data_IF_075097830575
#
_entry.id   IF_075097830575
#
_cell.length_a   1.000
_cell.length_b   1.000
_cell.length_c   1.000
_cell.angle_alpha   90.00
_cell.angle_beta   90.00
_cell.angle_gamma   90.00
#
_symmetry.space_group_name_H-M   'P 1'
#
loop_
_entity.id
_entity.type
_entity.pdbx_description
1 polymer ?
#
# COMPACT_ATOMS: atom_id res chain seq x y z
N UNK A 1 23.06 29.90 -34.98
CA UNK A 1 22.54 28.71 -33.60
C UNK A 1 22.17 27.78 -34.24
N UNK A 2 22.57 26.62 -33.68
CA UNK A 2 22.43 25.36 -33.50
C UNK A 2 23.01 24.50 -32.88
N UNK A 3 22.07 24.18 -32.07
CA UNK A 3 21.97 23.11 -30.61
C UNK A 3 22.16 21.59 -31.62
N UNK A 4 23.06 21.37 -30.74
CA UNK A 4 23.65 19.97 -31.01
C UNK A 4 22.72 18.86 -30.00
N UNK A 5 21.97 18.59 -30.93
CA UNK A 5 20.94 17.54 -30.15
C UNK A 5 20.96 16.18 -29.89
N UNK A 6 21.60 16.03 -28.67
CA UNK A 6 22.16 14.68 -28.32
C UNK A 6 21.23 13.72 -28.54
N UNK A 7 21.82 12.94 -29.67
CA UNK A 7 21.40 11.57 -29.94
C UNK A 7 21.24 10.46 -29.21
N UNK A 8 19.95 9.67 -28.96
CA UNK A 8 19.79 8.68 -27.93
C UNK A 8 21.00 7.51 -28.36
N UNK A 9 21.64 7.33 -26.67
CA UNK A 9 22.81 6.14 -27.63
C UNK A 9 21.63 5.02 -27.64
N UNK A 10 21.99 4.30 -28.31
CA UNK A 10 21.05 3.39 -28.98
C UNK A 10 22.26 1.79 -28.28
N UNK A 11 21.30 1.21 -27.06
CA UNK A 11 21.96 0.07 -26.34
C UNK A 11 22.40 -0.64 -27.46
N UNK A 12 23.07 -1.77 -27.33
CA UNK A 12 23.43 -2.84 -27.90
C UNK A 12 22.48 -4.08 -27.97
N UNK A 13 21.96 -4.70 -28.97
CA UNK A 13 21.07 -5.37 -29.12
C UNK A 13 20.82 -6.54 -28.10
N UNK A 14 21.99 -7.05 -27.55
CA UNK A 14 22.47 -7.56 -26.99
C UNK A 14 22.32 -7.50 -25.23
N UNK A 15 22.50 -6.27 -24.96
CA UNK A 15 21.96 -5.73 -23.63
C UNK A 15 20.30 -5.74 -23.52
N UNK A 16 19.67 -5.03 -24.46
CA UNK A 16 18.20 -5.22 -24.44
C UNK A 16 17.94 -6.34 -24.40
N UNK A 17 18.82 -8.01 -24.85
CA UNK A 17 17.56 -8.95 -24.48
C UNK A 17 18.16 -9.61 -23.26
N UNK A 18 19.48 -9.01 -22.66
CA UNK A 18 19.52 -9.67 -21.36
C UNK A 18 18.78 -8.97 -20.31
N UNK A 19 18.41 -7.55 -20.83
CA UNK A 19 17.45 -7.18 -19.77
C UNK A 19 15.96 -7.58 -19.86
N UNK A 20 15.42 -8.05 -20.87
CA UNK A 20 14.27 -8.94 -20.99
C UNK A 20 14.06 -10.02 -20.39
N UNK A 21 15.29 -11.19 -20.26
CA UNK A 21 15.80 -12.24 -19.77
C UNK A 21 15.73 -11.90 -18.28
N UNK A 22 15.76 -10.85 -17.57
CA UNK A 22 16.15 -10.31 -15.86
C UNK A 22 14.48 -10.24 -16.10
N UNK A 23 14.26 -9.38 -16.19
CA UNK A 23 12.54 -9.08 -16.23
C UNK A 23 11.83 -10.05 -16.28
N UNK A 24 12.06 -10.93 -17.07
CA UNK A 24 11.32 -12.37 -16.89
C UNK A 24 11.19 -12.93 -15.90
N UNK A 25 13.03 -13.33 -15.43
CA UNK A 25 13.24 -13.64 -14.19
C UNK A 25 12.64 -13.46 -12.86
N UNK A 26 12.78 -12.16 -12.70
CA UNK A 26 12.16 -11.25 -11.80
C UNK A 26 10.73 -11.66 -11.60
N UNK A 27 9.63 -11.52 -12.74
CA UNK A 27 8.22 -11.68 -12.98
C UNK A 27 8.03 -13.10 -12.29
N UNK A 28 9.11 -14.37 -12.51
CA UNK A 28 8.78 -15.82 -12.60
C UNK A 28 9.32 -15.43 -10.72
N UNK A 29 10.10 -14.87 -10.62
CA UNK A 29 10.03 -14.99 -8.65
C UNK A 29 9.31 -14.03 -7.86
N UNK A 30 8.73 -13.29 -8.44
CA UNK A 30 7.22 -13.06 -8.27
C UNK A 30 5.84 -14.00 -8.10
N UNK A 31 5.88 -14.14 -9.02
CA UNK A 31 4.50 -15.43 -8.93
C UNK A 31 5.32 -16.84 -7.69
N UNK A 32 6.52 -17.01 -7.85
CA UNK A 32 6.72 -17.66 -6.88
C UNK A 32 6.59 -17.60 -5.16
N UNK A 33 7.42 -16.11 -5.09
CA UNK A 33 6.77 -15.55 -3.71
C UNK A 33 5.22 -15.74 -3.48
N UNK A 34 4.62 -15.66 -4.70
CA UNK A 34 3.12 -15.46 -4.63
C UNK A 34 2.49 -16.53 -3.98
N UNK A 35 2.76 -18.11 -4.96
CA UNK A 35 2.81 -19.17 -4.73
C UNK A 35 2.71 -19.60 -3.25
N UNK A 36 4.60 -18.91 -2.57
CA UNK A 36 4.42 -19.48 -0.97
C UNK A 36 3.98 -18.51 -0.31
N UNK A 37 2.98 -17.26 -0.59
CA UNK A 37 2.27 -16.75 0.63
C UNK A 37 1.15 -17.57 0.68
N UNK A 38 0.34 -17.82 -0.39
CA UNK A 38 -0.92 -18.87 -0.46
C UNK A 38 -0.53 -20.09 -0.16
N UNK A 39 0.38 -20.64 0.22
CA UNK A 39 0.87 -21.88 0.44
C UNK A 39 0.96 -21.64 1.69
N UNK A 40 1.22 -20.87 3.01
CA UNK A 40 1.73 -20.11 3.81
C UNK A 40 0.58 -20.01 4.45
N UNK A 41 -0.39 -19.40 4.25
CA UNK A 41 -1.88 -19.15 4.17
C UNK A 41 -2.77 -20.74 4.58
N UNK A 42 -2.67 -21.11 4.03
CA UNK A 42 -3.23 -22.71 3.77
C UNK A 42 -2.74 -23.42 4.76
N UNK A 43 -1.36 -23.18 5.46
CA UNK A 43 -0.86 -23.72 6.57
C UNK A 43 -1.38 -23.25 7.95
N UNK A 44 -1.71 -21.69 7.54
CA UNK A 44 -2.04 -21.24 8.42
C UNK A 44 -3.56 -21.15 9.20
N UNK A 45 -4.76 -21.44 8.00
CA UNK A 45 -5.87 -22.26 8.26
C UNK A 45 -6.41 -23.21 9.45
N UNK A 46 -5.33 -24.26 8.67
CA UNK A 46 -4.82 -25.51 9.08
C UNK A 46 -4.50 -25.46 10.70
N UNK A 47 -3.52 -24.93 11.06
CA UNK A 47 -2.98 -24.71 12.32
C UNK A 47 -4.10 -23.92 13.83
N UNK A 48 -5.15 -23.24 12.59
CA UNK A 48 -6.30 -21.95 13.17
C UNK A 48 -7.03 -23.71 13.78
N UNK A 49 -7.60 -24.46 12.83
CA UNK A 49 -7.99 -25.15 13.05
C UNK A 49 -7.62 -26.37 13.95
N UNK A 50 -6.90 -25.91 14.80
CA UNK A 50 -6.39 -27.04 15.94
C UNK A 50 -5.78 -26.21 16.77
N UNK A 51 -6.15 -24.57 16.82
CA UNK A 51 -6.16 -24.27 17.46
C UNK A 51 -4.29 -23.95 18.67
N UNK A 52 -3.63 -24.15 17.06
CA UNK A 52 -2.12 -23.88 17.51
C UNK A 52 -1.49 -22.25 16.63
N UNK A 53 -0.34 -21.98 17.67
CA UNK A 53 -0.10 -20.77 17.33
C UNK A 53 0.42 -20.87 16.26
N UNK A 54 0.37 -19.86 15.18
CA UNK A 54 0.40 -19.55 13.59
C UNK A 54 2.04 -19.30 13.74
N UNK A 55 2.71 -19.09 14.49
CA UNK A 55 4.02 -18.58 14.46
C UNK A 55 4.79 -19.79 15.19
N UNK A 56 6.27 -20.27 14.05
CA UNK A 56 6.61 -21.44 14.91
C UNK A 56 8.03 -21.31 14.89
N UNK A 57 8.57 -21.10 15.70
CA UNK A 57 10.31 -20.62 15.82
C UNK A 57 11.28 -21.50 15.25
N UNK A 58 10.61 -23.07 16.20
CA UNK A 58 11.52 -23.82 15.13
C UNK A 58 11.67 -24.15 13.80
N UNK A 59 10.44 -23.96 12.90
CA UNK A 59 10.35 -24.10 11.86
C UNK A 59 10.76 -23.03 11.22
N UNK A 60 10.41 -21.84 11.79
CA UNK A 60 11.70 -20.64 11.14
C UNK A 60 13.33 -21.00 11.08
N UNK A 61 13.37 -21.50 12.07
CA UNK A 61 15.62 -21.34 12.05
C UNK A 61 15.67 -22.43 11.07
N UNK A 62 14.59 -23.52 10.93
CA UNK A 62 14.76 -24.51 9.84
C UNK A 62 15.05 -24.36 8.55
N UNK A 63 13.76 -23.31 8.24
CA UNK A 63 13.60 -22.90 6.66
C UNK A 63 15.02 -22.10 6.71
N UNK A 64 15.34 -21.21 7.41
CA UNK A 64 17.10 -20.58 7.24
C UNK A 64 18.07 -20.79 7.09
N UNK A 65 17.70 -22.44 7.87
CA UNK A 65 19.49 -23.23 7.83
C UNK A 65 19.29 -24.35 6.17
N UNK A 66 18.07 -24.22 5.69
CA UNK A 66 17.72 -25.31 4.47
C UNK A 66 18.12 -23.83 3.66
N UNK A 67 17.54 -22.72 3.48
CA UNK A 67 17.67 -21.77 2.74
C UNK A 67 19.63 -21.23 2.34
N UNK A 68 20.30 -21.09 3.66
CA UNK A 68 21.61 -21.40 3.38
C UNK A 68 22.43 -22.67 3.04
N UNK A 69 21.73 -23.64 3.55
CA UNK A 69 22.71 -24.86 2.51
C UNK A 69 21.71 -24.92 0.90
N UNK A 70 21.23 -24.27 0.44
CA UNK A 70 20.99 -24.48 -0.83
C UNK A 70 21.54 -23.69 -1.41
N UNK A 71 21.54 -22.17 -0.70
CA UNK A 71 22.41 -20.97 -1.77
C UNK A 71 24.18 -21.73 -1.65
N UNK A 72 24.21 -22.28 -0.61
CA UNK A 72 25.65 -22.49 -0.74
C UNK A 72 25.85 -23.78 -1.93
N UNK A 73 24.86 -24.76 -2.07
CA UNK A 73 24.76 -25.89 -3.17
C UNK A 73 25.07 -25.34 -4.03
N UNK A 74 24.36 -24.35 -4.73
CA UNK A 74 24.16 -23.13 -5.93
C UNK A 74 25.22 -22.46 -6.26
N UNK A 75 26.27 -22.32 -5.24
CA UNK A 75 27.38 -20.87 -5.34
C UNK A 75 26.78 -19.78 -5.11
N UNK A 76 25.41 -19.71 -4.42
CA UNK A 76 25.05 -18.46 -4.05
C UNK A 76 24.99 -17.78 -2.52
N UNK A 77 25.44 -16.59 -2.62
CA UNK A 77 25.56 -16.34 -1.55
C UNK A 77 24.67 -16.64 0.20
N UNK A 78 25.62 -17.29 1.10
CA UNK A 78 24.69 -17.57 1.88
C UNK A 78 23.97 -16.60 2.67
N UNK A 79 24.50 -15.10 2.78
CA UNK A 79 24.04 -14.12 3.50
C UNK A 79 22.47 -13.26 3.09
N UNK A 80 22.78 -13.67 1.44
CA UNK A 80 21.89 -13.32 0.44
C UNK A 80 20.26 -14.29 0.72
N UNK A 81 20.40 -15.43 0.35
CA UNK A 81 19.64 -16.30 1.14
C UNK A 81 19.27 -16.19 2.51
N UNK A 82 20.03 -16.01 3.07
CA UNK A 82 18.89 -15.83 4.30
C UNK A 82 18.49 -14.41 4.68
N UNK A 83 18.72 -13.45 4.51
CA UNK A 83 18.03 -12.31 4.54
C UNK A 83 16.75 -12.38 3.86
N UNK A 84 16.76 -12.39 2.27
CA UNK A 84 15.96 -12.90 1.80
C UNK A 84 14.73 -14.12 2.38
N UNK A 85 14.62 -14.99 2.28
CA UNK A 85 14.10 -15.80 3.23
C UNK A 85 13.68 -15.75 5.09
N UNK A 86 14.15 -14.69 5.66
CA UNK A 86 13.96 -14.05 6.48
C UNK A 86 12.83 -12.58 6.23
N UNK A 87 12.69 -12.22 5.15
CA UNK A 87 12.12 -11.21 4.87
C UNK A 87 10.66 -11.89 4.74
N UNK A 88 10.67 -12.68 3.33
CA UNK A 88 9.68 -13.26 3.18
C UNK A 88 8.96 -14.05 4.70
N UNK A 89 9.42 -15.03 5.01
CA UNK A 89 9.13 -15.04 6.80
C UNK A 89 8.49 -14.51 7.41
N UNK A 90 8.78 -12.64 7.60
CA UNK A 90 8.12 -12.05 8.25
C UNK A 90 7.22 -11.30 7.95
N UNK A 91 7.61 -11.01 6.28
CA UNK A 91 6.01 -10.85 5.27
C UNK A 91 4.52 -11.69 5.64
N UNK A 92 5.61 -13.32 5.69
CA UNK A 92 4.06 -14.10 5.74
C UNK A 92 3.30 -13.67 7.31
N UNK A 93 3.93 -13.92 8.06
CA UNK A 93 3.57 -13.96 9.60
C UNK A 93 2.56 -12.21 9.83
N UNK A 94 3.64 -10.98 9.42
CA UNK A 94 2.87 -10.13 9.67
C UNK A 94 1.12 -9.89 8.80
N UNK A 95 1.51 -10.30 7.72
CA UNK A 95 0.10 -10.72 6.28
C UNK A 95 -0.80 -11.80 7.30
N UNK A 96 -0.65 -12.49 7.66
CA UNK A 96 -1.42 -13.46 8.76
C UNK A 96 -1.88 -13.27 10.06
N UNK A 97 -1.23 -12.13 10.56
CA UNK A 97 -1.89 -11.60 11.99
C UNK A 97 -2.80 -10.20 11.48
N UNK A 98 -2.76 -10.04 10.64
CA UNK A 98 -3.66 -8.99 10.09
C UNK A 98 -4.77 -9.31 9.69
N UNK A 99 -4.92 -11.25 8.65
CA UNK A 99 -6.01 -11.75 8.33
C UNK A 99 -6.85 -12.16 10.12
N UNK A 100 -6.04 -12.70 10.47
CA UNK A 100 -6.26 -12.77 12.17
C UNK A 100 -7.45 -11.83 12.85
N UNK A 101 -6.36 -10.62 12.18
CA UNK A 101 -7.59 -9.39 13.32
C UNK A 101 -8.81 -9.28 12.37
N UNK A 102 -7.77 -9.39 10.87
CA UNK A 102 -9.57 -9.44 10.09
C UNK A 102 -10.74 -10.60 10.52
N UNK A 103 -10.46 -11.83 10.52
CA UNK A 103 -10.97 -12.68 10.45
C UNK A 103 -11.93 -12.72 12.05
N UNK A 104 -11.21 -12.79 13.15
CA UNK A 104 -11.57 -11.94 14.41
C UNK A 104 -12.52 -10.66 14.20
N UNK A 105 -12.13 -9.40 13.31
CA UNK A 105 -13.06 -8.40 13.07
C UNK A 105 -13.85 -8.72 12.19
N UNK A 106 -14.63 -9.62 12.04
CA UNK A 106 -16.22 -9.38 11.68
C UNK A 106 -16.90 -7.99 12.56
N UNK A 107 -16.89 -7.35 11.66
CA UNK A 107 -16.81 -5.97 11.95
C UNK A 107 -15.67 -4.68 12.48
N UNK A 108 -15.33 -3.74 11.96
CA UNK A 108 -16.17 -2.80 12.60
C UNK A 108 -16.70 -2.09 11.75
N UNK A 109 -16.77 -1.95 10.38
CA UNK A 109 -17.87 -1.40 9.88
C UNK A 109 -17.72 0.14 9.47
N UNK A 110 -16.31 0.72 9.61
CA UNK A 110 -15.62 1.76 9.39
C UNK A 110 -15.87 1.94 7.85
N UNK A 111 -16.16 3.80 7.72
CA UNK A 111 -16.05 3.34 6.51
C UNK A 111 -14.32 4.82 6.43
N UNK A 112 -13.90 4.85 5.23
CA UNK A 112 -12.60 5.53 4.66
C UNK A 112 -13.24 6.30 3.63
N UNK A 113 -13.08 7.63 3.36
CA UNK A 113 -13.30 8.60 2.32
C UNK A 113 -11.78 9.00 1.88
N UNK A 114 -11.33 8.56 0.56
CA UNK A 114 -9.94 8.48 0.05
C UNK A 114 -10.15 10.15 -0.68
N UNK A 115 -9.60 10.96 -0.86
CA UNK A 115 -9.58 12.15 -1.39
C UNK A 115 -8.13 12.32 -2.46
N UNK A 116 -9.04 12.39 -3.64
CA UNK A 116 -7.77 12.20 -4.88
C UNK A 116 -7.43 10.64 -4.86
N UNK A 117 -8.60 9.75 -4.71
CA UNK A 117 -8.39 8.73 -4.96
C UNK A 117 -8.63 8.02 -6.50
N UNK A 118 -8.67 9.23 -7.40
CA UNK A 118 -8.27 8.63 -9.19
C UNK A 118 -6.37 8.73 -9.30
N UNK A 119 -6.03 9.30 -8.39
CA UNK A 119 -4.27 9.41 -8.15
C UNK A 119 -3.34 7.88 -7.77
N UNK A 120 -2.07 8.18 -8.54
CA UNK A 120 -1.40 6.98 -8.06
C UNK A 120 -1.62 6.40 -6.09
N UNK A 121 -1.49 7.30 -5.64
CA UNK A 121 -1.04 7.61 -4.01
C UNK A 121 -2.84 7.25 -3.58
N UNK A 122 -3.62 8.26 -3.74
CA UNK A 122 -5.02 7.57 -3.44
C UNK A 122 -5.17 5.97 -4.06
N UNK A 123 -5.29 5.64 -5.12
CA UNK A 123 -5.81 3.96 -5.20
C UNK A 123 -4.86 3.09 -4.15
N UNK A 124 -3.61 3.26 -4.00
CA UNK A 124 -2.88 2.35 -2.99
C UNK A 124 -3.45 2.47 -1.84
N UNK A 125 -3.88 3.56 -1.05
CA UNK A 125 -4.28 3.95 0.14
C UNK A 125 -5.78 3.51 0.04
N UNK A 126 -6.38 3.37 -0.73
CA UNK A 126 -8.00 2.64 -1.31
C UNK A 126 -7.83 1.19 -1.01
N UNK A 127 -6.60 0.61 -1.62
CA UNK A 127 -6.37 -0.96 -1.29
C UNK A 127 -5.57 -1.44 0.05
N UNK A 128 -4.72 -0.49 0.60
CA UNK A 128 -4.23 -0.41 1.84
C UNK A 128 -5.46 -0.79 2.50
N UNK A 129 -6.45 0.44 2.86
CA UNK A 129 -7.40 0.32 3.65
C UNK A 129 -8.71 -0.65 3.59
N UNK A 130 -9.03 -0.93 2.62
CA UNK A 130 -10.07 -2.47 2.29
C UNK A 130 -9.67 -3.58 2.39
N UNK A 131 -8.05 -3.64 2.28
CA UNK A 131 -6.84 -4.72 3.20
C UNK A 131 -7.03 -4.45 4.47
N UNK A 132 -7.28 -3.71 5.12
CA UNK A 132 -7.17 -3.29 6.61
C UNK A 132 -8.55 -3.84 6.84
N UNK A 133 -10.05 -3.71 6.55
CA UNK A 133 -11.11 -4.20 6.62
C UNK A 133 -11.91 -2.91 6.68
N UNK A 134 -11.59 -1.30 6.16
CA UNK A 134 -12.73 -0.46 6.09
C UNK A 134 -13.42 -0.49 4.59
N UNK A 135 -14.91 -0.11 4.76
CA UNK A 135 -15.67 0.12 3.27
C UNK A 135 -15.36 1.55 2.74
N UNK A 136 -14.52 1.44 1.58
CA UNK A 136 -13.64 2.27 1.06
C UNK A 136 -14.68 3.31 -0.06
N UNK A 137 -14.42 4.80 0.03
CA UNK A 137 -15.32 5.61 -0.96
C UNK A 137 -14.24 6.11 -1.62
N UNK A 138 -14.08 6.86 -3.39
CA UNK A 138 -12.93 7.40 -3.30
C UNK A 138 -13.91 8.80 -3.94
N UNK A 139 -12.88 9.76 -3.49
CA UNK A 139 -13.34 11.49 -3.96
C UNK A 139 -12.53 11.92 -4.77
N UNK A 140 -13.26 12.23 -6.09
CA UNK A 140 -11.77 12.45 -7.03
C UNK A 140 -12.60 13.37 -8.12
N UNK A 141 -12.20 14.61 -8.52
CA UNK A 141 -13.32 15.02 -9.82
C UNK A 141 -12.65 14.58 -11.00
N UNK A 142 -11.96 13.73 -11.06
CA UNK A 142 -11.02 13.44 -12.69
C UNK A 142 -11.63 11.85 -12.80
N UNK A 143 -11.99 11.22 -11.61
CA UNK A 143 -12.69 9.67 -11.46
C UNK A 143 -13.73 9.24 -12.78
N UNK A 144 -13.47 8.96 -13.79
CA UNK A 144 -14.52 8.45 -14.78
C UNK A 144 -15.01 6.98 -14.50
N UNK A 145 -16.43 7.22 -14.55
CA UNK A 145 -17.35 5.54 -14.07
C UNK A 145 -16.28 4.69 -14.55
N UNK A 146 -16.07 3.71 -14.39
CA UNK A 146 -15.45 2.46 -15.00
C UNK A 146 -13.83 2.34 -15.18
N UNK A 147 -13.05 3.65 -14.68
CA UNK A 147 -11.80 3.52 -14.98
C UNK A 147 -11.12 2.19 -14.34
N UNK A 148 -9.53 1.72 -15.02
CA UNK A 148 -9.54 0.59 -14.50
C UNK A 148 -8.41 0.98 -13.15
N UNK A 149 -8.81 -0.30 -12.62
CA UNK A 149 -8.05 -0.11 -10.99
C UNK A 149 -8.93 0.18 -9.53
N UNK A 150 -9.67 0.87 -9.78
CA UNK A 150 -10.93 1.60 -9.20
C UNK A 150 -12.64 1.46 -9.02
N UNK A 151 -12.80 0.52 -9.81
CA UNK A 151 -13.80 -0.22 -10.07
C UNK A 151 -14.86 -0.87 -8.65
N UNK A 152 -13.84 -1.21 -8.14
CA UNK A 152 -14.18 -1.90 -7.08
C UNK A 152 -14.84 -1.18 -5.80
N UNK A 153 -14.49 0.08 -5.95
CA UNK A 153 -14.75 0.64 -5.00
C UNK A 153 -15.81 1.78 -5.33
N UNK A 154 -16.98 2.94 -4.09
CA UNK A 154 -17.59 3.24 -4.11
C UNK A 154 -16.83 4.67 -4.83
N UNK A 155 -17.71 5.53 -5.71
CA UNK A 155 -16.82 6.51 -6.23
C UNK A 155 -18.09 7.98 -5.89
N UNK A 156 -17.43 9.41 -5.53
CA UNK A 156 -18.04 10.32 -5.48
C UNK A 156 -16.64 11.14 -6.46
N UNK A 157 -17.76 12.88 -7.08
CA UNK A 157 -16.75 13.31 -7.59
C UNK A 157 -16.30 14.39 -7.09
N UNK A 158 -16.97 14.98 -5.85
CA UNK A 158 -16.88 15.62 -4.99
C UNK A 158 -17.35 15.82 -3.34
N UNK A 159 -16.28 16.22 -2.97
CA UNK A 159 -16.84 15.94 -0.90
C UNK A 159 -18.44 16.29 -0.93
N UNK A 160 -19.21 17.13 -1.55
CA UNK A 160 -20.50 17.43 -1.50
C UNK A 160 -21.72 16.78 -2.05
N UNK A 161 -21.17 15.37 -2.67
CA UNK A 161 -22.29 14.39 -3.15
C UNK A 161 -22.74 13.85 -2.40
N UNK A 162 -22.96 14.21 -1.36
CA UNK A 162 -23.94 13.28 0.26
C UNK A 162 -22.75 13.33 1.07
N UNK A 163 -23.71 12.63 2.09
CA UNK A 163 -22.88 12.99 3.43
C UNK A 163 -21.58 12.32 3.57
N UNK A 164 -20.59 13.51 4.83
CA UNK A 164 -19.42 13.30 5.57
C UNK A 164 -19.51 12.00 6.81
N UNK A 165 -19.69 10.99 6.50
CA UNK A 165 -20.06 9.86 7.60
C UNK A 165 -19.08 9.08 7.61
N UNK A 166 -17.77 8.71 7.23
CA UNK A 166 -16.86 8.56 7.29
C UNK A 166 -15.80 8.66 8.70
N UNK A 167 -15.12 7.54 9.13
CA UNK A 167 -14.82 7.43 10.34
C UNK A 167 -12.72 8.35 10.21
N UNK A 168 -12.87 8.33 8.64
CA UNK A 168 -11.67 8.24 8.45
C UNK A 168 -11.69 9.19 6.90
N UNK A 169 -11.05 10.12 6.88
CA UNK A 169 -10.94 10.93 5.84
C UNK A 169 -9.39 11.11 5.12
N UNK A 170 -9.00 10.48 4.35
CA UNK A 170 -7.34 10.17 4.01
C UNK A 170 -7.39 11.33 2.35
N UNK A 171 -6.37 12.17 2.66
CA UNK A 171 -6.31 13.34 1.49
C UNK A 171 -5.06 12.83 0.39
N UNK A 172 -4.89 12.38 -0.27
CA UNK A 172 -4.27 11.79 -1.21
C UNK A 172 -4.07 12.69 -2.69
N UNK A 173 -4.15 14.06 -2.41
CA UNK A 173 -4.38 15.18 -3.94
C UNK A 173 -3.15 15.87 -3.42
N UNK A 174 -2.70 16.40 -4.91
CA UNK A 174 -1.49 17.72 -5.15
C UNK A 174 -2.00 18.88 -4.23
N UNK A 175 -0.94 19.19 -3.52
CA UNK A 175 -0.53 20.34 -2.61
C UNK A 175 -1.92 21.54 -2.32
N UNK A 176 -1.96 22.29 -3.66
CA UNK A 176 -3.15 23.24 -3.94
C UNK A 176 -4.54 22.74 -3.91
N UNK A 177 -4.90 21.28 -4.22
CA UNK A 177 -5.74 20.67 -4.59
C UNK A 177 -6.39 20.50 -2.26
N UNK A 178 -5.22 19.90 -1.81
CA UNK A 178 -5.28 19.18 -0.37
C UNK A 178 -5.78 20.69 0.38
N UNK A 179 -5.40 21.74 0.03
CA UNK A 179 -5.42 22.80 0.73
C UNK A 179 -7.22 23.28 0.88
N UNK A 180 -7.49 22.98 -0.67
CA UNK A 180 -9.12 23.37 -1.18
C UNK A 180 -9.76 22.12 -0.13
N UNK A 181 -9.06 21.22 0.16
CA UNK A 181 -10.26 20.36 0.48
C UNK A 181 -9.79 20.38 2.36
N UNK A 182 -8.65 20.52 2.81
CA UNK A 182 -8.98 20.83 3.98
C UNK A 182 -9.82 22.30 4.43
N UNK A 183 -10.16 22.83 4.28
CA UNK A 183 -10.82 24.52 4.24
C UNK A 183 -12.31 23.83 4.11
N UNK A 184 -12.71 22.90 2.86
CA UNK A 184 -13.95 22.89 2.91
C UNK A 184 -14.35 21.42 3.70
N UNK A 185 -13.39 20.78 4.46
CA UNK A 185 -13.33 19.89 6.00
C UNK A 185 -13.80 20.59 6.89
N UNK A 186 -13.05 21.48 7.24
CA UNK A 186 -13.03 22.48 8.23
C UNK A 186 -14.37 23.26 8.32
N UNK A 187 -15.29 23.36 6.92
CA UNK A 187 -16.74 23.96 6.99
C UNK A 187 -17.45 23.04 7.65
N UNK A 188 -17.92 21.86 6.94
CA UNK A 188 -18.44 20.48 7.27
C UNK A 188 -18.22 19.96 8.48
N UNK A 189 -17.12 19.61 9.37
CA UNK A 189 -16.70 19.23 10.27
C UNK A 189 -17.21 17.78 10.58
N UNK A 190 -16.54 17.00 10.00
CA UNK A 190 -16.72 15.73 9.55
C UNK A 190 -16.49 15.19 11.24
N UNK A 191 -17.28 14.11 11.76
CA UNK A 191 -17.12 13.68 12.73
C UNK A 191 -15.50 12.86 12.76
N UNK A 192 -15.55 11.55 11.67
CA UNK A 192 -14.27 11.06 11.31
C UNK A 192 -12.89 11.97 11.72
N UNK A 193 -11.89 11.20 11.34
CA UNK A 193 -10.24 11.78 11.77
C UNK A 193 -9.90 12.10 10.05
N UNK A 194 -9.58 13.40 10.14
CA UNK A 194 -8.88 13.73 8.74
C UNK A 194 -7.18 13.65 8.85
N UNK A 195 -6.54 12.97 7.85
CA UNK A 195 -4.90 12.40 7.58
C UNK A 195 -4.95 13.25 6.64
N UNK A 196 -3.68 13.58 6.16
CA UNK A 196 -2.99 14.10 4.59
C UNK A 196 -2.18 12.99 4.65
N UNK A 197 -1.39 12.84 3.51
CA UNK A 197 -0.58 12.27 3.40
C UNK A 197 0.39 12.96 2.28
N UNK A 198 0.80 14.68 2.62
CA UNK A 198 1.43 15.36 1.74
C UNK A 198 2.86 15.51 1.96
N UNK A 199 4.09 14.98 1.34
CA UNK A 199 5.43 14.97 1.84
C UNK A 199 6.40 16.54 2.30
N UNK A 200 5.50 17.75 1.90
CA UNK A 200 5.51 18.99 2.20
C UNK A 200 4.45 19.56 3.30
N UNK A 201 4.68 20.31 4.19
CA UNK A 201 3.98 20.70 5.14
C UNK A 201 3.64 22.46 5.44
N UNK A 202 4.59 23.13 5.52
CA UNK A 202 4.97 24.23 4.81
C UNK A 202 3.34 24.62 4.20
N UNK A 203 2.97 24.26 2.70
CA UNK A 203 2.11 24.75 2.27
C UNK A 203 0.76 24.68 2.64
N UNK A 204 0.33 23.22 3.34
CA UNK A 204 -0.82 22.94 3.81
C UNK A 204 -1.37 23.43 5.44
N UNK A 205 -0.57 24.62 5.92
CA UNK A 205 -0.45 25.11 7.22
C UNK A 205 -1.99 25.80 7.54
N UNK A 206 -2.20 26.42 6.52
CA UNK A 206 -3.67 27.31 6.59
C UNK A 206 -4.44 26.12 6.98
N UNK A 207 -4.37 25.04 5.74
CA UNK A 207 -5.88 24.07 5.63
C UNK A 207 -5.30 23.32 7.39
N UNK A 208 -4.33 23.31 7.77
CA UNK A 208 -4.30 22.03 9.40
C UNK A 208 -4.69 23.22 10.32
N UNK A 209 -4.53 24.46 10.67
CA UNK A 209 -4.93 26.05 11.37
C UNK A 209 -6.82 25.70 11.04
N UNK A 210 -7.08 25.85 9.91
CA UNK A 210 -9.09 25.82 9.70
C UNK A 210 -9.10 24.23 10.16
N UNK A 211 -8.78 23.46 9.77
CA UNK A 211 -8.92 22.16 11.00
C UNK A 211 -8.84 22.40 12.17
N UNK A 212 -8.01 22.29 12.80
CA UNK A 212 -8.24 22.44 14.77
C UNK A 212 -9.01 23.85 14.89
N UNK A 213 -8.82 24.69 14.16
CA UNK A 213 -9.92 26.35 14.70
C UNK A 213 -11.53 25.67 14.86
N UNK A 214 -11.65 24.70 13.34
CA UNK A 214 -13.10 23.60 13.56
C UNK A 214 -13.45 23.00 14.77
N UNK A 215 -12.46 22.18 15.37
CA UNK A 215 -12.29 21.41 16.32
C UNK A 215 -12.43 19.48 15.36
N UNK A 216 -11.81 19.65 14.10
CA UNK A 216 -11.90 18.52 13.58
C UNK A 216 -10.70 17.77 14.06
N UNK A 217 -10.44 16.55 13.98
CA UNK A 217 -9.35 15.22 14.57
C UNK A 217 -8.99 15.13 13.11
N UNK A 218 -7.70 16.36 13.47
CA UNK A 218 -6.49 16.04 12.21
C UNK A 218 -5.23 15.39 12.63
N UNK A 219 -4.71 14.45 11.70
CA UNK A 219 -3.30 14.00 11.99
C UNK A 219 -2.84 13.89 10.18
N UNK A 220 -1.22 13.37 10.14
CA UNK A 220 -0.51 13.60 9.31
C UNK A 220 -0.05 12.76 9.42
N UNK A 221 0.11 11.78 8.23
CA UNK A 221 1.52 10.81 7.72
C UNK A 221 2.15 11.40 6.68
N UNK A 222 3.33 11.17 7.41
CA UNK A 222 4.41 11.58 6.32
C UNK A 222 4.05 9.70 5.72
N UNK A 223 4.07 9.71 4.51
CA UNK A 223 4.56 8.49 4.00
C UNK A 223 6.32 8.58 3.77
N UNK A 224 7.12 7.92 4.60
CA UNK A 224 8.22 7.39 4.31
C UNK A 224 8.57 6.19 2.67
N UNK A 225 7.84 6.38 2.51
CA UNK A 225 7.28 5.19 1.54
C UNK A 225 6.04 5.66 0.81
N UNK A 226 6.53 6.07 -0.69
CA UNK A 226 5.48 6.21 -1.31
C UNK A 226 4.50 5.06 -2.40
N UNK A 227 3.87 5.07 -3.85
CA UNK A 227 3.45 4.14 -4.13
C UNK A 227 4.39 2.69 -5.12
N UNK A 228 5.68 3.04 -5.05
CA UNK A 228 7.09 2.05 -4.14
C UNK A 228 6.91 1.50 -3.73
N UNK A 229 6.48 1.80 -2.12
CA UNK A 229 7.25 1.12 -0.84
C UNK A 229 6.10 0.06 -0.64
N UNK A 230 6.75 -0.87 -0.80
CA UNK A 230 5.86 -2.19 0.10
C UNK A 230 6.03 -2.01 1.47
N UNK A 231 4.76 -2.28 2.21
CA UNK A 231 4.83 -1.81 3.56
C UNK A 231 4.94 -3.43 4.28
N UNK A 232 6.25 -2.90 5.61
CA UNK A 232 7.42 -4.24 6.01
C UNK A 232 6.01 -4.99 6.54
#
# INVERSE_FOLDING_TARGET
>A
SNGTEAMPIAHPPELLRLRQTLDRIDNHLLDLIGERQQTIAAIGEIKRGMGKPLRDFAREKEVLALATAHADARGLDRSLAHELMKLLIQHSLTTQEHEQIRAEALGDGRRALVVGGGGQMGRWFARFLDSQGYTVELCDPALETGAAGVAEFAQRRRLDDGALDQDLILIAAGIEASVGVMHALATRQPAGVVIDVASIKAPLATGYQALQQAGVAVASLHPMFGPGAVLL
#
